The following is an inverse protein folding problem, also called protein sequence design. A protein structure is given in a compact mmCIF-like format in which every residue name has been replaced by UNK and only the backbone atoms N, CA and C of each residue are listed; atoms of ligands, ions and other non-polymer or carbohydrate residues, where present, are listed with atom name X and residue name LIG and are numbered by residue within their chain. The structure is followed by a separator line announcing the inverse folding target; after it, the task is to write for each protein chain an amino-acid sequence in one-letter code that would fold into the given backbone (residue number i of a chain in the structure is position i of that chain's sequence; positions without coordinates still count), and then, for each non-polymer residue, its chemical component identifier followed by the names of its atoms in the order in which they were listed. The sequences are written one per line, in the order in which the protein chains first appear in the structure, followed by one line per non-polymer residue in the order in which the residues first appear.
data_IF_657866262605
#
_entry.id   IF_657866262605
#
_cell.length_a   1.000
_cell.length_b   1.000
_cell.length_c   1.000
_cell.angle_alpha   90.00
_cell.angle_beta   90.00
_cell.angle_gamma   90.00
#
_symmetry.space_group_name_H-M   'P 1'
#
loop_
_entity.id
_entity.type
_entity.pdbx_description
1 polymer ?
#
# COMPACT_ATOMS: atom_id res chain seq x y z
N UNK A 1 -26.70 -7.53 -1.43
CA UNK A 1 -25.31 -6.31 -1.11
C UNK A 1 -24.87 -5.94 -2.23
N UNK A 2 -24.88 -4.00 -2.19
CA UNK A 2 -24.20 -3.67 -2.84
C UNK A 2 -22.45 -3.97 -3.25
N UNK A 3 -22.00 -4.45 -3.91
CA UNK A 3 -20.82 -4.59 -4.28
C UNK A 3 -19.94 -3.39 -3.94
N UNK A 4 -19.43 -2.76 -3.88
CA UNK A 4 -18.37 -1.41 -3.80
C UNK A 4 -17.28 -1.78 -4.42
N UNK A 5 -17.13 -0.82 -4.70
CA UNK A 5 -15.21 -1.37 -6.33
C UNK A 5 -14.79 -0.03 -6.46
N UNK A 6 -13.52 0.15 -6.25
CA UNK A 6 -13.00 1.76 -6.75
C UNK A 6 -12.75 1.60 -8.21
N UNK A 7 -13.41 3.00 -8.59
CA UNK A 7 -13.38 2.92 -10.32
C UNK A 7 -11.99 2.91 -10.86
N UNK A 8 -11.65 1.63 -11.50
CA UNK A 8 -10.10 1.66 -12.27
C UNK A 8 -9.32 2.95 -12.58
N UNK A 9 -10.62 3.18 -13.82
CA UNK A 9 -9.99 4.07 -14.82
C UNK A 9 -9.72 5.16 -13.91
N UNK A 10 -10.55 5.97 -13.60
CA UNK A 10 -10.37 7.14 -12.11
C UNK A 10 -9.00 7.23 -11.59
N UNK A 11 -8.78 6.06 -10.87
CA UNK A 11 -8.01 5.54 -10.25
C UNK A 11 -6.71 6.26 -10.54
N UNK A 12 -6.46 4.76 -11.59
CA UNK A 12 -5.54 4.98 -13.03
C UNK A 12 -4.74 6.39 -13.39
N UNK A 13 -5.87 7.17 -13.50
CA UNK A 13 -5.42 8.67 -13.99
C UNK A 13 -5.29 9.73 -12.90
N UNK A 14 -5.69 9.61 -11.93
CA UNK A 14 -5.22 9.90 -10.47
C UNK A 14 -3.88 9.41 -9.95
N UNK A 15 -3.30 8.54 -10.05
CA UNK A 15 -2.35 8.28 -9.28
C UNK A 15 -1.05 8.43 -10.35
N UNK A 16 -1.38 8.35 -11.69
CA UNK A 16 -0.41 9.48 -13.30
C UNK A 16 -0.10 10.22 -12.48
N UNK A 17 -1.45 11.24 -11.98
CA UNK A 17 -1.04 12.69 -12.12
C UNK A 17 -0.44 12.98 -10.86
N UNK A 18 -0.63 12.06 -9.74
CA UNK A 18 0.12 12.39 -8.41
C UNK A 18 1.63 11.76 -8.71
N UNK A 19 1.78 10.83 -9.26
CA UNK A 19 3.44 10.17 -9.99
C UNK A 19 3.87 11.27 -10.48
N UNK A 20 3.38 12.24 -11.24
CA UNK A 20 4.24 13.31 -11.97
C UNK A 20 4.70 14.42 -10.32
N UNK A 21 4.43 14.57 -9.63
CA UNK A 21 4.59 15.47 -8.16
C UNK A 21 6.00 14.83 -7.68
N UNK A 22 5.92 13.57 -7.58
CA UNK A 22 7.15 12.62 -7.28
C UNK A 22 8.48 12.58 -8.17
N UNK A 23 8.18 13.04 -8.91
CA UNK A 23 9.63 13.01 -10.32
C UNK A 23 10.66 14.40 -9.52
N UNK A 24 11.62 14.32 -9.45
CA UNK A 24 12.83 15.00 -8.79
C UNK A 24 12.87 16.47 -10.20
N UNK A 25 13.38 17.33 -9.30
CA UNK A 25 13.79 18.59 -10.07
C UNK A 25 14.96 19.13 -9.79
N UNK A 26 15.31 19.39 -11.06
CA UNK A 26 17.21 20.41 -10.94
C UNK A 26 16.58 21.62 -10.15
N UNK A 27 17.35 22.22 -9.26
CA UNK A 27 17.04 23.58 -8.89
C UNK A 27 18.42 24.28 -9.29
N UNK A 28 18.49 25.38 -9.58
CA UNK A 28 19.43 26.51 -9.76
C UNK A 28 19.35 27.24 -8.33
N UNK A 29 20.67 27.95 -7.93
CA UNK A 29 20.76 28.47 -6.95
C UNK A 29 21.47 29.82 -7.99
N UNK A 30 21.46 30.96 -7.04
CA UNK A 30 21.59 32.80 -7.29
C UNK A 30 23.35 32.35 -7.76
N UNK A 31 23.68 31.60 -7.19
CA UNK A 31 25.03 31.39 -6.95
C UNK A 31 25.82 30.79 -8.28
N UNK A 32 24.91 30.25 -8.94
CA UNK A 32 25.19 29.11 -10.13
C UNK A 32 25.32 27.71 -10.35
N UNK A 33 25.73 27.31 -9.05
CA UNK A 33 25.28 25.80 -8.56
C UNK A 33 23.94 25.60 -8.92
N UNK A 34 23.69 23.94 -8.65
CA UNK A 34 22.36 23.05 -8.62
C UNK A 34 22.57 22.08 -7.77
N UNK A 35 21.15 21.89 -7.40
CA UNK A 35 20.84 20.69 -6.77
C UNK A 35 19.57 19.83 -7.50
N UNK A 36 19.74 18.79 -6.90
CA UNK A 36 18.08 18.03 -7.31
C UNK A 36 17.23 17.91 -5.26
N UNK A 37 16.05 18.01 -5.56
CA UNK A 37 15.39 18.34 -4.89
C UNK A 37 14.07 16.71 -5.26
N UNK A 38 13.53 16.33 -4.13
CA UNK A 38 13.05 15.21 -4.31
C UNK A 38 12.23 15.14 -3.33
N UNK A 39 10.82 14.32 -2.90
CA UNK A 39 9.93 14.27 -2.16
C UNK A 39 10.26 12.64 -1.55
N UNK A 40 10.95 12.81 -0.54
CA UNK A 40 11.02 11.06 0.41
C UNK A 40 9.96 11.08 1.21
N UNK A 41 9.47 9.40 0.14
CA UNK A 41 8.52 9.12 0.68
C UNK A 41 8.53 8.12 2.08
N UNK A 42 7.29 7.87 2.94
CA UNK A 42 7.46 7.61 4.26
C UNK A 42 8.36 5.83 3.97
N UNK A 43 9.27 5.77 4.61
CA UNK A 43 9.99 4.58 4.72
C UNK A 43 10.98 4.19 3.46
N UNK A 44 11.24 5.20 2.28
CA UNK A 44 11.97 5.70 1.51
C UNK A 44 13.54 5.60 2.20
N UNK A 45 14.30 4.66 1.79
CA UNK A 45 15.91 5.36 1.86
C UNK A 45 16.37 6.86 1.08
N UNK A 46 17.42 7.10 1.36
CA UNK A 46 17.87 7.85 0.38
C UNK A 46 18.22 7.27 -1.07
N UNK A 47 17.60 8.11 -1.86
CA UNK A 47 18.15 7.67 -3.42
C UNK A 47 19.29 8.55 -4.37
N UNK A 48 19.80 7.70 -4.72
CA UNK A 48 21.43 7.85 -5.51
C UNK A 48 20.93 8.57 -6.38
N UNK A 49 22.14 9.36 -7.10
CA UNK A 49 22.00 10.09 -8.28
C UNK A 49 21.69 9.15 -9.53
N UNK A 50 21.68 7.66 -9.44
CA UNK A 50 21.87 7.39 -10.87
C UNK A 50 19.73 7.19 -10.63
N UNK A 51 19.47 6.77 -9.68
CA UNK A 51 17.65 6.85 -9.67
C UNK A 51 17.58 8.13 -9.68
N UNK A 52 17.61 9.54 -9.07
CA UNK A 52 17.30 10.43 -9.72
C UNK A 52 16.87 10.74 -11.03
N UNK A 53 18.17 10.82 -11.67
CA UNK A 53 18.29 10.85 -13.35
C UNK A 53 17.31 9.83 -14.06
N UNK A 54 17.11 8.84 -12.98
CA UNK A 54 16.15 7.84 -13.79
C UNK A 54 14.66 7.84 -14.23
N UNK A 55 14.42 8.26 -12.77
CA UNK A 55 13.35 9.01 -12.17
C UNK A 55 12.65 10.65 -13.29
N UNK A 56 13.76 11.29 -13.28
CA UNK A 56 13.93 12.28 -13.80
C UNK A 56 13.44 12.67 -15.68
N UNK A 57 14.46 11.03 -16.30
CA UNK A 57 14.21 10.94 -17.67
C UNK A 57 12.59 9.87 -18.06
N UNK A 58 12.30 9.58 -17.34
CA UNK A 58 10.78 8.56 -17.38
C UNK A 58 9.52 9.62 -16.72
N UNK A 59 9.70 10.29 -16.02
CA UNK A 59 8.41 10.84 -15.04
C UNK A 59 7.52 10.20 -14.53
N UNK A 60 6.51 10.63 -14.61
CA UNK A 60 5.35 9.36 -14.07
C UNK A 60 5.47 8.04 -14.85
N UNK A 61 6.04 7.51 -15.76
CA UNK A 61 6.41 6.44 -16.68
C UNK A 61 7.74 5.32 -15.38
N UNK A 62 8.20 6.01 -14.29
CA UNK A 62 8.85 5.18 -13.34
C UNK A 62 8.08 4.68 -12.68
N UNK A 63 6.94 4.62 -12.31
CA UNK A 63 6.05 4.04 -11.70
C UNK A 63 4.90 3.34 -12.35
N UNK A 64 4.92 3.16 -13.75
CA UNK A 64 3.85 2.59 -14.00
C UNK A 64 3.91 1.08 -14.09
N UNK A 65 5.10 0.31 -13.50
CA UNK A 65 4.62 -0.62 -12.84
C UNK A 65 4.10 -0.84 -11.51
N UNK A 66 4.14 0.13 -10.40
CA UNK A 66 3.20 0.13 -9.13
C UNK A 66 1.99 0.32 -9.69
N UNK A 67 1.87 1.02 -11.20
CA UNK A 67 0.24 1.17 -11.17
C UNK A 67 -0.56 -0.28 -11.59
N UNK A 68 0.35 -0.66 -12.31
CA UNK A 68 0.32 -1.78 -13.32
C UNK A 68 -0.27 -3.47 -11.67
N UNK A 69 0.66 -3.31 -11.22
CA UNK A 69 0.20 -3.94 -10.01
C UNK A 69 -0.86 -3.70 -9.01
N UNK A 70 -1.52 -2.42 -9.37
CA UNK A 70 -2.35 -2.15 -8.28
C UNK A 70 -3.49 -2.51 -8.55
N UNK A 71 -3.45 -2.14 -10.17
CA UNK A 71 -4.64 -3.07 -10.97
C UNK A 71 -4.73 -4.17 -11.20
N UNK A 72 -3.73 -5.01 -11.09
CA UNK A 72 -3.98 -6.66 -11.24
C UNK A 72 -4.51 -7.08 -9.79
N UNK A 73 -3.97 -6.49 -8.65
CA UNK A 73 -4.17 -6.38 -7.35
C UNK A 73 -6.03 -6.35 -7.18
N UNK A 74 -6.42 -5.03 -7.31
CA UNK A 74 -7.72 -5.16 -7.12
C UNK A 74 -8.86 -5.51 -8.00
N UNK A 75 -8.17 -6.12 -9.33
CA UNK A 75 -8.82 -6.76 -10.09
C UNK A 75 -9.18 -7.76 -9.15
N UNK A 76 -8.15 -8.73 -8.86
CA UNK A 76 -8.25 -10.14 -8.67
C UNK A 76 -9.15 -10.15 -6.66
N UNK A 77 -8.99 -8.90 -5.85
CA UNK A 77 -10.11 -8.36 -5.07
C UNK A 77 -11.40 -8.59 -5.34
N UNK A 78 -11.78 -8.00 -6.84
CA UNK A 78 -12.92 -7.53 -7.24
C UNK A 78 -13.53 -8.89 -7.83
N UNK A 79 -12.67 -10.07 -8.27
CA UNK A 79 -13.38 -11.17 -9.20
C UNK A 79 -13.55 -12.07 -7.23
N UNK A 80 -12.84 -11.72 -6.32
CA UNK A 80 -13.30 -12.56 -4.77
C UNK A 80 -14.47 -11.93 -4.82
N UNK A 81 -15.06 -11.05 -4.86
CA UNK A 81 -15.85 -9.65 -4.59
C UNK A 81 -16.18 -9.48 -3.17
N UNK A 82 -14.76 -8.94 -3.22
CA UNK A 82 -14.27 -8.21 -1.48
C UNK A 82 -14.66 -6.71 -2.27
N UNK A 83 -15.47 -6.01 -1.08
CA UNK A 83 -15.50 -4.42 -1.12
C UNK A 83 -14.07 -4.23 -0.67
N UNK A 84 -14.32 -2.59 -1.80
CA UNK A 84 -13.51 -1.81 -2.19
C UNK A 84 -13.52 -0.64 -1.96
N UNK A 85 -13.06 0.52 -1.35
CA UNK A 85 -13.82 2.04 -1.41
C UNK A 85 -12.35 2.82 -0.82
N UNK A 86 -12.64 3.77 -1.48
CA UNK A 86 -11.41 5.29 -1.00
C UNK A 86 -13.02 6.12 0.09
N UNK A 87 -12.29 6.06 1.07
CA UNK A 87 -12.62 6.93 2.11
C UNK A 87 -11.91 7.46 3.32
N UNK A 88 -12.70 8.74 4.02
CA UNK A 88 -11.52 9.55 4.69
C UNK A 88 -11.74 8.55 6.00
N UNK A 89 -10.66 8.63 6.38
CA UNK A 89 -10.72 7.06 7.46
C UNK A 89 -9.71 7.28 8.67
N UNK A 90 -10.12 9.25 8.70
CA UNK A 90 -8.96 9.56 9.45
C UNK A 90 -7.20 10.51 9.35
N UNK A 91 -6.98 10.74 10.25
CA UNK A 91 -5.24 11.36 9.87
C UNK A 91 -4.36 10.42 10.01
N UNK A 92 -4.53 9.51 10.78
CA UNK A 92 -3.06 8.69 10.83
C UNK A 92 -3.55 7.50 10.37
N UNK A 93 -4.63 6.55 9.60
CA UNK A 93 -4.57 5.70 8.86
C UNK A 93 -4.78 6.00 7.56
N UNK A 94 -4.25 4.88 7.13
CA UNK A 94 -4.33 5.13 5.29
C UNK A 94 -4.62 4.04 4.67
N UNK A 95 -4.63 2.67 4.72
CA UNK A 95 -5.81 1.62 5.00
C UNK A 95 -6.33 1.23 6.08
N UNK A 96 -7.48 0.35 5.56
CA UNK A 96 -8.02 -0.47 6.61
C UNK A 96 -9.07 -1.14 6.29
N UNK A 97 -9.02 -2.82 6.93
CA UNK A 97 -9.39 -3.92 6.68
C UNK A 97 -10.53 -4.00 7.84
N UNK A 98 -11.75 -4.26 7.35
CA UNK A 98 -13.07 -4.98 8.06
C UNK A 98 -13.63 -6.12 8.25
N UNK A 99 -13.23 -7.11 8.43
CA UNK A 99 -13.18 -8.37 8.37
C UNK A 99 -15.14 -8.12 8.31
N UNK A 100 -15.69 -7.95 8.69
CA UNK A 100 -16.99 -8.04 9.60
C UNK A 100 -17.71 -7.77 8.07
N UNK A 101 -17.61 -6.49 7.63
CA UNK A 101 -17.76 -6.29 6.43
C UNK A 101 -17.53 -6.61 4.81
N UNK A 102 -16.30 -7.40 4.61
CA UNK A 102 -15.84 -7.55 3.59
C UNK A 102 -15.17 -6.89 2.92
N UNK A 103 -14.87 -5.55 3.97
CA UNK A 103 -14.49 -4.37 3.11
C UNK A 103 -13.13 -3.87 3.38
N UNK A 104 -11.96 -3.47 2.27
CA UNK A 104 -11.04 -2.35 2.24
C UNK A 104 -11.29 -0.85 1.98
N UNK A 105 -10.80 -0.40 2.93
CA UNK A 105 -10.78 1.24 2.83
C UNK A 105 -9.68 1.88 3.32
N UNK A 106 -8.91 2.47 1.65
CA UNK A 106 -8.21 3.12 1.48
C UNK A 106 -8.57 4.75 1.51
N UNK A 107 -7.48 5.44 2.15
CA UNK A 107 -7.72 6.58 2.35
C UNK A 107 -7.36 7.66 1.05
N UNK A 108 -8.17 8.44 0.97
CA UNK A 108 -8.14 9.42 -0.33
C UNK A 108 -6.72 10.09 -0.52
N UNK A 109 -6.17 10.08 0.47
CA UNK A 109 -4.63 10.78 0.43
C UNK A 109 -4.03 10.18 0.10
N UNK A 110 -3.77 8.91 -0.03
CA UNK A 110 -3.00 7.79 -0.37
C UNK A 110 -2.61 8.36 -2.00
N UNK A 111 -3.80 8.38 -2.62
CA UNK A 111 -3.91 8.95 -3.93
C UNK A 111 -2.68 9.69 -4.13
N UNK A 112 -2.66 10.78 -3.86
CA UNK A 112 -1.77 12.26 -3.77
C UNK A 112 -0.21 12.20 -2.96
N UNK A 113 -0.06 10.67 -2.48
CA UNK A 113 1.08 9.92 -2.11
C UNK A 113 2.09 9.25 -3.27
N UNK A 114 1.15 9.42 -4.34
CA UNK A 114 1.61 8.79 -5.81
C UNK A 114 1.21 6.63 -5.43
N UNK A 115 1.40 6.40 -6.62
CA UNK A 115 1.47 5.05 -6.73
C UNK A 115 1.84 4.03 -5.66
N UNK A 116 3.36 4.13 -5.49
CA UNK A 116 3.70 3.50 -4.46
C UNK A 116 3.64 3.17 -3.37
N UNK A 117 2.80 4.13 -2.83
CA UNK A 117 2.51 4.31 -1.13
C UNK A 117 1.40 3.91 -1.62
N UNK A 118 0.38 4.19 -2.22
CA UNK A 118 -0.68 3.34 -2.75
C UNK A 118 -0.79 2.08 -2.84
N UNK A 119 0.32 1.49 -3.16
CA UNK A 119 0.63 -0.01 -3.77
C UNK A 119 0.77 -0.72 -1.79
N UNK A 120 1.60 0.02 -1.73
CA UNK A 120 2.33 -0.42 0.01
C UNK A 120 1.00 -1.07 0.84
N UNK A 121 -0.10 0.30 0.60
CA UNK A 121 -0.94 -0.02 1.39
C UNK A 121 -1.85 -0.75 1.22
N UNK A 122 -2.33 -1.03 -0.66
CA UNK A 122 -3.45 -1.91 -0.87
C UNK A 122 -2.53 -3.35 -0.73
N UNK A 123 -1.52 -3.58 -0.78
CA UNK A 123 -0.86 -4.57 -0.17
C UNK A 123 -0.99 -5.25 1.12
N UNK A 124 -0.68 -3.93 2.11
CA UNK A 124 -0.96 -4.44 3.64
C UNK A 124 -2.28 -4.55 4.03
N UNK A 125 -3.15 -3.73 3.75
CA UNK A 125 -4.72 -4.73 3.56
C UNK A 125 -4.67 -5.70 2.35
N UNK A 126 -4.39 -6.21 1.70
CA UNK A 126 -4.45 -7.88 0.81
C UNK A 126 -4.19 -8.72 1.97
N UNK A 127 -2.86 -8.66 2.42
CA UNK A 127 -2.38 -9.47 3.56
C UNK A 127 -3.15 -9.55 4.95
N UNK A 128 -4.27 -8.38 5.14
CA UNK A 128 -4.68 -8.87 6.35
C UNK A 128 -6.47 -9.65 5.69
N UNK A 129 -6.46 -9.60 4.07
CA UNK A 129 -7.62 -10.03 3.96
C UNK A 129 -7.51 -11.82 3.67
N UNK A 130 -5.91 -11.99 3.61
CA UNK A 130 -5.39 -13.54 3.68
C UNK A 130 -5.43 -13.95 5.32
N UNK A 131 -5.40 -12.99 5.57
CA UNK A 131 -4.66 -13.52 7.14
C UNK A 131 -6.22 -14.21 8.22
N UNK A 132 -7.13 -12.99 7.33
CA UNK A 132 -8.54 -13.35 7.87
C UNK A 132 -8.73 -14.88 7.49
N UNK A 133 -8.75 -15.04 6.16
CA UNK A 133 -9.26 -16.48 5.14
C UNK A 133 -8.05 -17.36 5.63
N UNK A 134 -6.53 -17.27 6.26
CA UNK A 134 -6.22 -18.40 7.17
C UNK A 134 -6.51 -18.09 8.50
N UNK A 135 -7.53 -17.47 9.25
CA UNK A 135 -8.42 -17.78 10.49
C UNK A 135 -9.10 -18.62 10.45
N UNK A 136 -10.37 -18.84 9.41
CA UNK A 136 -11.23 -20.12 9.02
C UNK A 136 -11.89 -18.95 8.05
N UNK A 137 -12.63 -17.99 8.19
CA UNK A 137 -13.25 -17.14 7.02
C UNK A 137 -12.56 -15.54 6.43
N UNK A 138 -13.09 -14.99 5.81
CA UNK A 138 -13.24 -13.55 5.57
C UNK A 138 -13.04 -12.69 6.38
N UNK A 139 -14.58 -12.80 7.06
CA UNK A 139 -15.16 -12.30 8.04
C UNK A 139 -14.31 -12.46 9.52
N UNK A 140 -13.54 -13.46 9.74
CA UNK A 140 -12.79 -13.63 10.91
C UNK A 140 -11.72 -12.59 11.07
N UNK A 141 -11.55 -12.04 11.94
CA UNK A 141 -10.29 -11.48 12.79
C UNK A 141 -8.94 -12.16 11.98
N UNK A 142 -7.95 -11.05 11.61
CA UNK A 142 -6.71 -11.53 11.12
C UNK A 142 -5.92 -12.72 11.80
N UNK A 143 -5.08 -13.66 11.49
CA UNK A 143 -4.23 -14.51 12.44
C UNK A 143 -3.33 -14.37 11.46
N UNK A 144 -2.45 -15.22 12.47
CA UNK A 144 -1.19 -14.98 11.45
C UNK A 144 -0.99 -16.07 10.79
N UNK A 145 -0.49 -15.90 9.81
CA UNK A 145 -0.17 -17.01 8.59
C UNK A 145 1.02 -17.72 8.98
N UNK A 146 2.48 -17.13 10.05
CA UNK A 146 3.05 -17.60 10.26
C UNK A 146 4.43 -17.23 9.64
N UNK A 147 4.48 -16.56 8.89
CA UNK A 147 5.78 -16.17 8.07
C UNK A 147 6.74 -15.33 9.14
N UNK A 148 7.89 -15.46 8.19
CA UNK A 148 9.44 -15.09 8.85
C UNK A 148 8.81 -13.78 8.93
N UNK A 149 9.57 -12.88 10.09
CA UNK A 149 9.57 -11.52 10.33
C UNK A 149 10.78 -10.93 9.90
N UNK A 150 11.42 -10.85 9.49
CA UNK A 150 12.77 -10.35 8.23
C UNK A 150 12.49 -9.07 8.31
N UNK A 151 11.68 -7.67 8.30
CA UNK A 151 11.71 -6.42 8.48
C UNK A 151 11.82 -5.84 9.62
N UNK A 152 11.13 -6.49 10.29
CA UNK A 152 10.50 -5.65 12.04
C UNK A 152 11.44 -5.31 12.87
N UNK A 153 12.74 -4.87 13.16
CA UNK A 153 13.71 -4.39 14.19
C UNK A 153 13.29 -3.30 14.40
N UNK A 154 12.60 -1.96 13.54
CA UNK A 154 12.45 -0.58 13.95
C UNK A 154 11.47 -0.50 13.18
N UNK A 155 10.28 -0.81 13.17
CA UNK A 155 8.89 -0.74 12.44
C UNK A 155 8.25 0.62 13.49
N UNK A 156 8.33 1.97 13.09
CA UNK A 156 7.49 2.86 13.84
C UNK A 156 5.93 2.58 13.58
N UNK A 157 5.51 1.87 13.87
CA UNK A 157 4.18 1.05 13.80
C UNK A 157 3.23 2.26 14.01
N UNK A 158 2.76 2.80 13.01
CA UNK A 158 1.10 3.83 13.41
C UNK A 158 0.14 2.45 13.62
N UNK A 159 0.45 1.83 14.59
CA UNK A 159 -0.70 1.30 15.31
C UNK A 159 -1.66 1.26 14.98
N UNK A 160 -2.25 0.47 14.18
CA UNK A 160 -4.11 0.91 14.07
C UNK A 160 -4.60 0.47 15.50
N UNK A 161 -4.84 1.54 16.05
CA UNK A 161 -5.55 1.12 17.55
C UNK A 161 -6.73 0.52 17.68
N UNK A 162 -7.59 0.17 16.23
CA UNK A 162 -8.57 -0.39 15.99
C UNK A 162 -8.73 -2.17 17.26
N UNK A 163 -7.84 -2.64 17.37
CA UNK A 163 -7.50 -3.94 17.67
C UNK A 163 -7.38 -3.87 19.26
N UNK A 164 -8.10 -4.01 19.99
CA UNK A 164 -7.79 -3.67 21.55
C UNK A 164 -8.05 -4.86 22.81
N UNK A 165 -7.83 -6.00 22.12
CA UNK A 165 -7.86 -6.93 22.91
C UNK A 165 -6.76 -8.27 23.37
N UNK A 166 -5.70 -8.28 22.45
CA UNK A 166 -4.14 -8.34 22.38
C UNK A 166 -3.01 -7.41 22.07
N UNK A 167 -2.44 -6.81 22.94
CA UNK A 167 -1.09 -6.19 21.78
C UNK A 167 -0.36 -6.77 21.41
N UNK A 168 0.43 -7.81 21.67
CA UNK A 168 1.53 -8.18 21.64
C UNK A 168 1.29 -9.42 20.02
N UNK A 169 -0.15 -10.03 20.09
CA UNK A 169 -0.15 -10.62 18.71
C UNK A 169 -0.69 -9.83 17.67
N UNK A 170 -1.54 -8.82 17.94
CA UNK A 170 -1.61 -7.77 17.27
C UNK A 170 -0.25 -7.31 16.77
N UNK A 171 0.33 -6.43 17.18
CA UNK A 171 1.68 -6.13 16.91
C UNK A 171 2.35 -7.54 15.77
N UNK A 172 2.63 -8.64 16.04
CA UNK A 172 2.74 -9.71 15.05
C UNK A 172 2.28 -9.55 13.90
N UNK A 173 0.43 -9.64 13.70
CA UNK A 173 -0.17 -9.39 12.84
C UNK A 173 0.44 -8.45 11.59
N UNK A 174 0.27 -6.78 12.37
CA UNK A 174 0.83 -6.17 11.93
C UNK A 174 2.32 -6.36 11.22
N UNK A 175 2.84 -6.55 11.84
CA UNK A 175 4.41 -7.11 11.39
C UNK A 175 4.69 -7.96 10.37
N UNK A 176 3.79 -8.98 10.17
CA UNK A 176 3.64 -9.80 9.30
C UNK A 176 3.46 -8.84 7.94
N UNK A 177 2.02 -8.48 8.02
CA UNK A 177 1.41 -7.62 7.07
C UNK A 177 2.29 -6.69 6.11
N UNK A 178 3.26 -5.93 7.26
CA UNK A 178 4.14 -4.65 6.84
C UNK A 178 5.67 -5.56 6.15
N UNK A 179 6.05 -6.85 6.50
CA UNK A 179 6.51 -7.00 6.13
C UNK A 179 6.61 -7.31 4.77
N UNK A 180 5.45 -8.48 4.80
CA UNK A 180 5.34 -8.93 3.52
C UNK A 180 4.56 -7.92 2.35
N UNK A 181 4.51 -6.73 2.72
CA UNK A 181 3.98 -5.87 1.87
C UNK A 181 4.72 -5.36 1.17
N UNK A 182 6.20 -4.89 1.58
CA UNK A 182 7.36 -5.18 1.10
C UNK A 182 8.04 -5.73 -0.26
N UNK A 183 7.35 -7.48 0.26
CA UNK A 183 7.59 -8.17 -0.65
C UNK A 183 6.89 -8.42 -1.94
N UNK A 184 7.31 -8.17 -3.66
CA UNK A 184 7.03 -7.95 -4.52
C UNK A 184 6.28 -9.38 -4.85
N UNK A 185 5.10 -9.21 -5.35
CA UNK A 185 3.92 -10.47 -5.24
C UNK A 185 3.72 -11.18 -4.28
N UNK A 186 4.11 -10.91 -3.29
CA UNK A 186 3.26 -11.45 -1.95
C UNK A 186 1.69 -11.26 -1.44
N UNK A 187 1.57 -10.07 -1.48
CA UNK A 187 0.57 -9.78 -1.14
C UNK A 187 -1.06 -10.96 -2.19
N UNK A 188 -0.10 -11.13 -3.88
CA UNK A 188 -1.48 -11.53 -4.12
C UNK A 188 -1.30 -13.34 -4.37
N UNK A 189 0.05 -13.84 -3.90
CA UNK A 189 0.02 -15.07 -3.58
C UNK A 189 -0.61 -15.79 -2.66
N UNK A 190 -0.59 -14.73 -1.79
CA UNK A 190 -0.66 -15.68 -0.11
C UNK A 190 -2.84 -15.10 -0.12
N UNK A 191 -3.38 -13.98 -0.80
CA UNK A 191 -4.51 -13.90 -1.42
C UNK A 191 -5.01 -15.48 -2.13
N UNK A 192 -4.13 -15.57 -3.27
CA UNK A 192 -4.83 -16.74 -4.03
C UNK A 192 -4.84 -18.25 -3.65
N UNK A 193 -3.84 -17.93 -2.02
CA UNK A 193 -3.25 -19.50 -1.33
C UNK A 193 -4.39 -19.36 -0.73
N UNK A 194 -4.70 -18.52 0.42
CA UNK A 194 -5.86 -18.36 1.51
C UNK A 194 -7.31 -18.13 1.05
N UNK A 195 -7.66 -17.25 0.15
CA UNK A 195 -9.05 -17.04 -0.11
C UNK A 195 -9.50 -17.68 -1.18
N UNK A 196 -10.59 -18.23 -1.53
CA UNK A 196 -11.14 -19.11 -2.52
C UNK A 196 -12.30 -17.96 -2.88
#
# INVERSE_FOLDING_TARGET
MKIESINLNDLMLRLSKADKKLTPKLVNKIDGSSYYSYIKRPGESDINLKEIKKRISLGSDFYKNDRKKILTLLKRINELKINNKLANIGNETLGLWVPIQDLIMINYRTINMGSPTFLNVLRHEVIHVSQSCNSGNRGDFPKRIGLPLEFSKNINLNLHNFYSQNPEELINIEREAFTYSKIDGAAIKLLNKFCK
#
